data_IF_846422086472
#
_entry.id   IF_846422086472
#
_cell.length_a   1.000
_cell.length_b   1.000
_cell.length_c   1.000
_cell.angle_alpha   90.00
_cell.angle_beta   90.00
_cell.angle_gamma   90.00
#
_symmetry.space_group_name_H-M   'P 1'
#
loop_
_entity.id
_entity.type
_entity.pdbx_description
1 polymer ?
#
# COMPACT_ATOMS: atom_id res chain seq x y z
N UNK A 1 -15.82 6.80 -6.09
CA UNK A 1 -14.73 6.60 -5.52
C UNK A 1 -15.11 6.75 -3.89
N UNK A 2 -15.12 5.93 -3.10
CA UNK A 2 -15.40 6.31 -1.46
C UNK A 2 -13.66 7.07 -1.25
N UNK A 3 -13.67 7.86 -0.29
CA UNK A 3 -12.44 8.13 0.16
C UNK A 3 -12.54 7.36 1.17
N UNK A 4 -12.95 6.48 1.95
CA UNK A 4 -12.85 5.58 2.47
C UNK A 4 -11.53 4.51 2.32
N UNK A 5 -11.60 4.03 0.89
CA UNK A 5 -10.37 3.38 0.29
C UNK A 5 -9.14 4.28 0.43
N UNK A 6 -9.26 4.79 -0.12
CA UNK A 6 -7.78 5.71 -0.19
C UNK A 6 -7.33 5.68 1.41
N UNK A 7 -7.80 6.07 2.26
CA UNK A 7 -7.47 6.46 3.76
C UNK A 7 -7.15 4.68 3.92
N UNK A 8 -7.99 3.84 4.06
CA UNK A 8 -7.73 2.61 4.56
C UNK A 8 -6.68 1.97 4.01
N UNK A 9 -5.72 2.28 2.30
CA UNK A 9 -5.00 1.37 2.38
C UNK A 9 -3.93 2.23 2.71
N UNK A 10 -4.09 3.71 2.92
CA UNK A 10 -2.78 4.53 3.03
C UNK A 10 -2.61 3.71 4.49
N UNK A 11 -3.72 3.92 5.41
CA UNK A 11 -3.37 3.56 6.49
C UNK A 11 -2.29 1.87 6.83
N UNK A 12 -3.28 0.91 5.84
CA UNK A 12 -2.79 -0.41 5.75
C UNK A 12 -1.29 -0.59 5.36
N UNK A 13 -0.78 0.71 4.35
CA UNK A 13 0.39 0.43 4.06
C UNK A 13 1.66 1.00 4.66
N UNK A 14 1.24 2.31 5.41
CA UNK A 14 2.17 2.95 6.53
C UNK A 14 2.49 1.81 7.62
N UNK A 15 1.37 1.05 8.48
CA UNK A 15 1.12 0.55 9.23
C UNK A 15 2.02 -1.26 8.87
N UNK A 16 1.70 -1.54 7.98
CA UNK A 16 2.63 -3.11 7.46
C UNK A 16 3.88 -2.56 7.32
N UNK A 17 4.54 -1.54 6.52
CA UNK A 17 5.93 -1.09 6.70
C UNK A 17 6.06 -0.96 8.06
N UNK A 18 5.38 0.01 8.46
CA UNK A 18 5.74 0.29 10.02
C UNK A 18 6.42 -1.07 11.26
N UNK A 19 5.38 -1.67 11.59
CA UNK A 19 5.24 -3.78 11.84
C UNK A 19 6.69 -4.01 11.15
N UNK A 20 7.01 -4.50 9.47
CA UNK A 20 8.19 -4.76 8.79
C UNK A 20 9.72 -4.17 9.92
N UNK A 21 9.20 -2.87 9.79
CA UNK A 21 10.54 -2.48 10.97
C UNK A 21 10.67 -2.18 12.00
N UNK A 22 9.93 -2.73 12.56
CA UNK A 22 9.71 -2.24 13.91
C UNK A 22 9.48 -1.00 14.77
N UNK A 23 9.15 -0.17 13.93
CA UNK A 23 9.30 0.91 13.93
C UNK A 23 7.43 1.92 14.57
N UNK A 24 7.06 2.89 14.75
CA UNK A 24 5.80 3.19 14.77
C UNK A 24 5.60 4.14 13.51
N UNK A 25 4.29 3.82 12.88
CA UNK A 25 4.10 4.69 11.95
C UNK A 25 4.62 6.01 11.49
N UNK A 26 4.42 6.82 12.58
CA UNK A 26 5.11 8.47 12.51
C UNK A 26 6.62 8.44 12.58
N UNK A 27 7.36 7.05 12.80
CA UNK A 27 8.19 7.51 12.41
C UNK A 27 9.21 7.26 11.05
N UNK A 28 8.05 6.51 9.82
CA UNK A 28 8.35 6.66 9.20
C UNK A 28 8.41 7.96 8.10
N UNK A 29 10.03 8.07 7.94
CA UNK A 29 9.89 9.63 6.78
C UNK A 29 9.84 9.88 5.74
N UNK A 30 9.44 8.85 5.11
CA UNK A 30 9.17 8.87 3.84
C UNK A 30 7.81 8.98 3.61
N UNK A 31 6.85 9.85 2.75
CA UNK A 31 5.70 10.22 2.76
C UNK A 31 4.82 8.86 1.87
N UNK A 32 4.06 8.24 2.16
CA UNK A 32 3.71 7.45 1.01
C UNK A 32 3.25 8.52 -0.30
N UNK A 33 2.30 9.10 -0.10
CA UNK A 33 2.04 10.16 -1.37
C UNK A 33 3.40 10.78 -2.72
N UNK A 34 4.70 10.30 -1.61
CA UNK A 34 5.86 11.06 -2.66
C UNK A 34 6.68 9.56 -3.47
N UNK A 35 5.95 8.65 -2.73
CA UNK A 35 6.39 7.27 -3.87
C UNK A 35 5.30 6.65 -4.31
N UNK A 36 4.31 6.64 -4.34
CA UNK A 36 2.92 5.82 -4.87
C UNK A 36 1.78 6.71 -5.16
N UNK A 37 1.12 7.08 -5.97
CA UNK A 37 -0.05 8.28 -5.95
C UNK A 37 -1.35 7.06 -5.96
N UNK A 38 -1.35 6.91 -4.52
CA UNK A 38 -2.41 6.33 -3.43
C UNK A 38 -4.31 6.38 -4.31
N UNK A 39 -4.39 7.60 -4.98
CA UNK A 39 -5.54 7.62 -5.57
C UNK A 39 -5.90 6.86 -6.57
N UNK A 40 -4.52 7.08 -7.47
CA UNK A 40 -4.46 5.87 -8.78
C UNK A 40 -4.65 4.43 -8.25
N UNK A 41 -3.55 4.27 -6.99
CA UNK A 41 -4.14 2.58 -6.56
C UNK A 41 -4.93 2.86 -5.75
N UNK A 42 -5.95 3.37 -5.47
CA UNK A 42 -7.29 2.99 -5.17
C UNK A 42 -7.88 2.52 -6.37
N UNK A 43 -8.04 3.70 -7.17
CA UNK A 43 -9.12 2.81 -8.35
C UNK A 43 -8.11 1.78 -8.58
N UNK A 44 -7.28 1.48 -9.11
CA UNK A 44 -7.01 0.31 -9.54
C UNK A 44 -7.33 -1.12 -8.63
N UNK A 45 -7.18 -0.95 -7.41
CA UNK A 45 -7.74 -2.06 -6.19
C UNK A 45 -9.14 -1.76 -6.37
N UNK A 46 -10.20 -0.91 -6.84
CA UNK A 46 -11.22 -0.68 -6.90
C UNK A 46 -11.76 -1.84 -7.88
N UNK A 47 -11.03 -1.48 -8.98
CA UNK A 47 -11.38 -1.97 -10.61
C UNK A 47 -10.50 -3.83 -10.11
N UNK A 48 -9.94 -4.04 -9.76
CA UNK A 48 -9.51 -5.26 -9.39
C UNK A 48 -10.72 -6.03 -8.71
N UNK A 49 -11.38 -5.34 -7.44
CA UNK A 49 -12.12 -5.81 -6.85
C UNK A 49 -13.33 -6.66 -7.64
N UNK A 50 -13.79 -4.82 -8.15
CA UNK A 50 -14.66 -5.54 -9.15
C UNK A 50 -14.80 -6.46 -10.55
N UNK A 51 -13.66 -6.96 -10.72
CA UNK A 51 -13.35 -7.47 -12.17
C UNK A 51 -12.54 -8.84 -11.35
N UNK A 52 -13.27 -9.87 -11.57
CA UNK A 52 -12.96 -11.39 -11.07
C UNK A 52 -11.93 -11.87 -12.35
N UNK A 53 -11.51 -11.10 -12.97
CA UNK A 53 -10.38 -11.73 -14.42
C UNK A 53 -9.03 -10.67 -14.26
N UNK A 54 -8.67 -9.62 -13.49
CA UNK A 54 -7.51 -8.84 -12.83
C UNK A 54 -7.07 -9.37 -11.75
N UNK A 55 -5.66 -10.02 -12.38
CA UNK A 55 -4.87 -9.86 -10.86
C UNK A 55 -4.24 -8.37 -10.89
N UNK A 56 -4.34 -8.23 -10.50
CA UNK A 56 -3.73 -6.89 -9.64
C UNK A 56 -2.61 -6.98 -8.92
N UNK A 57 -1.05 -6.74 -9.31
CA UNK A 57 -0.08 -6.21 -8.09
C UNK A 57 0.74 -5.81 -8.48
N UNK A 58 0.66 -4.53 -7.57
CA UNK A 58 1.61 -3.02 -7.35
C UNK A 58 2.63 -3.61 -6.49
N UNK A 59 3.64 -2.99 -6.54
CA UNK A 59 5.29 -3.11 -6.32
C UNK A 59 6.14 -1.85 -6.06
N UNK A 60 6.40 -1.34 -4.81
CA UNK A 60 7.06 -0.14 -4.89
C UNK A 60 7.93 -0.19 -3.08
N UNK A 61 8.65 0.98 -3.67
CA UNK A 61 9.63 0.53 -2.39
C UNK A 61 9.88 2.08 -1.41
N UNK A 62 9.13 2.01 -0.21
CA UNK A 62 8.78 2.55 1.03
C UNK A 62 9.86 2.59 1.94
N UNK A 63 10.36 3.79 2.96
CA UNK A 63 11.47 3.46 3.87
C UNK A 63 12.08 2.24 3.77
N UNK A 64 13.08 2.09 2.65
CA UNK A 64 13.62 0.91 2.13
C UNK A 64 12.95 -0.60 2.59
N UNK A 65 11.80 -0.66 2.38
CA UNK A 65 11.39 -1.95 2.43
C UNK A 65 10.63 -1.88 0.78
N UNK A 66 10.24 -3.26 0.86
CA UNK A 66 9.31 -3.66 -0.63
C UNK A 66 7.99 -2.98 0.12
N UNK A 67 7.19 -3.18 -0.24
CA UNK A 67 5.86 -3.07 -0.34
C UNK A 67 4.64 -3.49 -1.58
N UNK A 68 3.99 -4.67 -1.86
CA UNK A 68 3.60 -5.14 -2.34
C UNK A 68 1.62 -5.02 -2.16
N UNK A 69 1.21 -4.45 -2.85
CA UNK A 69 -0.41 -4.34 -2.46
C UNK A 69 -1.17 -4.99 -4.20
N UNK A 70 -2.56 -5.88 -3.66
CA UNK A 70 -2.33 -6.76 -4.49
C UNK A 70 -4.28 -6.26 -4.90
N UNK A 71 -4.72 -6.95 -6.14
CA UNK A 71 -6.67 -6.61 -6.12
C UNK A 71 -7.26 -6.95 -4.68
N UNK A 72 -6.85 -7.94 -3.57
CA UNK A 72 -7.72 -8.26 -2.56
C UNK A 72 -7.30 -7.59 -1.54
N UNK A 73 -6.77 -6.07 -1.66
CA UNK A 73 -6.14 -5.35 -0.62
C UNK A 73 -5.45 -5.80 0.09
N UNK A 74 -4.82 -6.78 -0.05
CA UNK A 74 -3.77 -7.27 0.98
C UNK A 74 -2.62 -6.84 0.39
N UNK A 75 -1.95 -6.35 1.86
CA UNK A 75 -0.66 -5.23 1.34
C UNK A 75 0.56 -6.28 2.33
N UNK A 76 1.95 -6.34 2.20
CA UNK A 76 2.62 -6.99 2.04
C UNK A 76 4.16 -6.10 1.81
N UNK A 77 4.96 -5.66 3.63
CA UNK A 77 6.14 -5.31 3.80
C UNK A 77 7.30 -6.55 3.27
N UNK A 78 8.34 -6.05 2.97
CA UNK A 78 9.40 -6.80 3.21
C UNK A 78 10.72 -6.17 3.20
N UNK A 79 11.40 -5.77 4.14
CA UNK A 79 12.86 -5.25 4.44
C UNK A 79 14.16 -6.39 3.77
N UNK A 80 14.56 -6.07 3.18
CA UNK A 80 15.87 -6.59 2.50
C UNK A 80 16.97 -6.70 4.10
N UNK A 81 16.98 -7.58 4.46
CA UNK A 81 18.15 -8.31 5.42
C UNK A 81 19.78 -7.48 4.43
#
# INVERSE_FOLDING_TARGET
MTPDLVDDLCWHIVTTVADERDVEPEQIDDRLYDVIDVESLAHLVDQARSSESIDLSVSFRMAGCFVTVTGEETVRATAPN
#
